data_IF_672518171678
#
_entry.id   IF_672518171678
#
_cell.length_a   1.000
_cell.length_b   1.000
_cell.length_c   1.000
_cell.angle_alpha   90.00
_cell.angle_beta   90.00
_cell.angle_gamma   90.00
#
_symmetry.space_group_name_H-M   'P 1'
#
loop_
_entity.id
_entity.type
_entity.pdbx_description
1 polymer ?
#
# COMPACT_ATOMS: atom_id res chain seq x y z
N UNK A 1 24.22 -51.31 31.28
CA UNK A 1 24.95 -50.86 31.04
C UNK A 1 25.61 -51.07 29.64
N UNK A 2 25.60 -49.70 28.76
CA UNK A 2 26.22 -49.97 27.57
C UNK A 2 27.18 -47.96 27.28
N UNK A 3 28.16 -47.95 27.75
CA UNK A 3 29.19 -46.66 27.84
C UNK A 3 29.38 -46.78 26.31
N UNK A 4 28.74 -45.66 25.44
CA UNK A 4 28.90 -45.11 24.01
C UNK A 4 30.27 -44.13 24.27
N UNK A 5 31.49 -44.69 23.91
CA UNK A 5 32.71 -43.59 24.23
C UNK A 5 32.74 -42.44 22.90
N UNK A 6 33.19 -41.50 23.81
CA UNK A 6 34.40 -40.52 23.45
C UNK A 6 34.41 -40.36 21.45
N UNK A 7 33.41 -38.55 21.03
CA UNK A 7 33.85 -38.46 19.41
C UNK A 7 34.59 -37.22 20.26
N UNK A 8 36.01 -37.12 19.98
CA UNK A 8 36.66 -36.39 19.85
C UNK A 8 36.61 -35.68 18.96
N UNK A 9 37.11 -34.26 19.08
CA UNK A 9 37.11 -32.91 17.71
C UNK A 9 38.59 -33.31 17.24
N UNK A 10 38.68 -34.09 16.49
CA UNK A 10 39.79 -34.12 15.65
C UNK A 10 39.93 -33.00 14.31
N UNK A 11 40.83 -32.25 14.89
CA UNK A 11 40.94 -30.92 13.89
C UNK A 11 41.91 -31.56 12.76
N UNK A 12 41.90 -32.06 11.82
CA UNK A 12 42.53 -32.96 10.65
C UNK A 12 41.84 -32.58 9.93
N UNK A 13 43.09 -32.34 8.99
CA UNK A 13 43.03 -32.18 7.06
C UNK A 13 42.48 -33.66 6.24
N UNK A 14 41.08 -33.25 6.46
CA UNK A 14 39.75 -34.00 5.89
C UNK A 14 38.42 -33.54 5.61
N UNK A 15 37.66 -33.69 4.97
CA UNK A 15 36.56 -33.09 4.57
C UNK A 15 36.15 -33.15 5.74
N UNK A 16 35.29 -31.96 5.83
CA UNK A 16 34.28 -31.14 7.21
C UNK A 16 32.64 -32.16 7.01
N UNK A 17 32.89 -32.49 8.45
CA UNK A 17 31.62 -33.42 9.15
C UNK A 17 30.75 -32.27 9.33
N UNK A 18 29.51 -32.15 8.87
CA UNK A 18 28.77 -31.32 9.74
C UNK A 18 28.11 -31.98 11.14
N UNK A 19 27.97 -31.08 11.80
CA UNK A 19 27.55 -31.23 13.21
C UNK A 19 26.16 -30.78 13.32
N UNK A 20 25.49 -32.05 13.09
CA UNK A 20 23.76 -31.78 12.85
C UNK A 20 23.48 -31.04 14.42
N UNK A 21 23.78 -31.36 15.32
CA UNK A 21 23.69 -30.26 16.47
C UNK A 21 23.65 -28.70 16.60
N UNK A 22 24.63 -29.13 16.36
CA UNK A 22 25.27 -27.04 16.09
C UNK A 22 24.50 -26.25 15.18
N UNK A 23 24.32 -26.94 13.99
CA UNK A 23 23.22 -26.60 12.61
C UNK A 23 21.86 -26.27 13.17
N UNK A 24 21.41 -27.42 13.90
CA UNK A 24 20.37 -27.47 14.36
C UNK A 24 19.66 -25.82 15.76
N UNK A 25 20.70 -25.88 16.79
CA UNK A 25 20.88 -24.82 17.34
C UNK A 25 21.09 -23.41 16.82
N UNK A 26 21.88 -23.39 15.72
CA UNK A 26 22.11 -22.27 15.06
C UNK A 26 20.76 -21.99 14.10
N UNK A 27 19.92 -22.70 13.84
CA UNK A 27 18.66 -22.72 12.81
C UNK A 27 17.83 -22.10 13.68
N UNK A 28 17.28 -22.78 15.25
CA UNK A 28 16.51 -22.52 16.14
C UNK A 28 16.70 -20.79 16.86
N UNK A 29 18.12 -20.57 16.83
CA UNK A 29 18.77 -18.82 17.35
C UNK A 29 17.84 -18.13 15.72
N UNK A 30 17.89 -18.60 14.35
CA UNK A 30 17.79 -17.31 13.46
C UNK A 30 16.23 -17.40 13.18
N UNK A 31 15.07 -18.43 14.03
CA UNK A 31 13.91 -18.67 13.83
C UNK A 31 13.63 -17.04 14.70
N UNK A 32 14.30 -17.94 15.91
CA UNK A 32 14.13 -16.43 17.83
C UNK A 32 14.47 -15.28 17.01
N UNK A 33 14.98 -15.14 16.86
CA UNK A 33 15.63 -13.72 16.71
C UNK A 33 14.55 -13.18 14.99
N UNK A 34 14.22 -13.73 14.07
CA UNK A 34 13.01 -13.20 13.14
C UNK A 34 12.01 -13.11 13.43
N UNK A 35 11.48 -14.16 14.88
CA UNK A 35 10.19 -13.46 15.70
C UNK A 35 10.06 -12.39 16.58
N UNK A 36 11.56 -12.22 17.15
CA UNK A 36 11.40 -11.02 18.01
C UNK A 36 11.66 -9.81 17.06
N UNK A 37 12.52 -9.72 16.02
CA UNK A 37 12.32 -8.81 15.36
C UNK A 37 10.77 -8.58 15.11
N UNK A 38 10.23 -9.75 13.94
CA UNK A 38 8.55 -9.30 14.05
C UNK A 38 7.79 -8.97 15.29
N UNK A 39 7.97 -8.83 16.37
CA UNK A 39 7.37 -8.86 17.56
C UNK A 39 7.84 -6.73 17.23
N UNK A 40 8.99 -6.78 17.40
CA UNK A 40 9.53 -5.40 17.49
C UNK A 40 8.89 -4.81 16.77
N UNK A 41 8.81 -5.00 15.35
CA UNK A 41 8.00 -4.22 14.26
C UNK A 41 6.10 -4.14 13.91
N UNK A 42 5.88 -5.15 14.87
CA UNK A 42 3.92 -4.85 15.59
C UNK A 42 4.24 -3.87 16.31
N UNK A 43 4.95 -3.85 17.22
CA UNK A 43 4.75 -2.93 18.75
C UNK A 43 5.37 -1.34 18.00
N UNK A 44 6.55 -1.47 17.19
CA UNK A 44 6.67 0.13 16.86
C UNK A 44 5.16 0.74 15.93
N UNK A 45 5.27 -0.56 15.13
CA UNK A 45 3.66 0.04 14.12
C UNK A 45 2.73 0.45 15.13
N UNK A 46 2.41 0.13 16.11
CA UNK A 46 0.98 0.17 16.86
C UNK A 46 1.10 1.38 18.06
N UNK A 47 2.41 2.15 17.99
CA UNK A 47 2.50 3.05 19.17
C UNK A 47 2.58 4.20 18.52
N UNK A 48 1.89 4.78 17.37
CA UNK A 48 1.87 6.01 16.83
C UNK A 48 0.44 6.43 17.43
N UNK A 49 0.18 7.79 18.18
CA UNK A 49 -0.89 8.92 17.92
C UNK A 49 -1.77 7.97 16.90
N UNK A 50 -2.96 7.90 17.20
CA UNK A 50 -4.20 7.89 15.99
C UNK A 50 -4.54 9.58 15.56
N UNK A 51 -3.32 9.48 14.41
CA UNK A 51 -3.68 11.04 13.78
C UNK A 51 -5.34 10.95 13.01
N UNK A 52 -6.05 11.95 13.57
CA UNK A 52 -7.83 12.21 13.08
C UNK A 52 -7.14 12.83 12.10
N UNK A 53 -7.34 11.88 11.15
CA UNK A 53 -7.73 12.45 9.52
C UNK A 53 -8.43 12.85 9.46
N UNK A 54 -8.30 14.15 8.65
CA UNK A 54 -9.46 14.78 7.82
C UNK A 54 -10.51 14.00 7.25
N UNK A 55 -12.23 14.31 7.79
CA UNK A 55 -12.66 13.46 7.16
C UNK A 55 -12.95 13.71 5.46
N UNK A 56 -13.48 13.29 4.73
CA UNK A 56 -13.62 12.99 3.29
C UNK A 56 -14.60 13.97 2.62
N UNK A 57 -13.25 14.65 1.72
CA UNK A 57 -14.27 15.92 1.05
C UNK A 57 -14.56 15.46 -0.22
N UNK A 58 -15.72 15.85 -1.12
CA UNK A 58 -16.27 15.79 -2.63
C UNK A 58 -14.74 16.35 -3.59
N UNK A 59 -14.35 15.58 -4.05
CA UNK A 59 -13.18 16.09 -5.30
C UNK A 59 -13.80 17.43 -6.09
N UNK A 60 -12.93 17.92 -6.08
CA UNK A 60 -13.55 19.74 -7.00
C UNK A 60 -13.17 19.81 -8.31
N UNK A 61 -12.11 18.64 -8.54
CA UNK A 61 -11.40 18.78 -10.10
C UNK A 61 -12.18 17.93 -10.52
N UNK A 62 -11.99 17.50 -12.29
CA UNK A 62 -11.98 16.43 -12.66
C UNK A 62 -11.03 16.24 -12.92
N UNK A 63 -10.96 14.55 -14.11
CA UNK A 63 -10.27 13.97 -13.66
C UNK A 63 -10.08 13.73 -15.07
N UNK A 64 -9.14 14.32 -15.81
CA UNK A 64 -8.84 14.06 -17.13
C UNK A 64 -8.06 13.12 -17.63
N UNK A 65 -9.18 11.76 -17.83
CA UNK A 65 -8.55 10.54 -18.48
C UNK A 65 -8.84 10.49 -20.26
N UNK A 66 -8.94 11.08 -21.17
CA UNK A 66 -9.04 11.30 -22.18
C UNK A 66 -8.00 11.76 -22.68
N UNK A 67 -7.13 12.55 -22.14
CA UNK A 67 -5.98 13.41 -23.00
C UNK A 67 -5.18 12.11 -23.43
N UNK A 68 -4.74 10.95 -23.31
CA UNK A 68 -3.95 10.19 -23.98
C UNK A 68 -4.53 9.24 -25.03
N UNK A 69 -5.79 9.56 -24.94
CA UNK A 69 -6.74 8.52 -26.41
C UNK A 69 -6.25 8.75 -27.62
N UNK A 70 -6.12 8.07 -28.59
CA UNK A 70 -5.63 7.91 -29.50
C UNK A 70 -4.15 8.29 -30.11
N UNK A 71 -3.28 8.33 -28.91
CA UNK A 71 -1.57 8.70 -29.25
C UNK A 71 -1.27 7.02 -29.27
N UNK A 72 -0.54 7.36 -30.21
CA UNK A 72 0.30 5.95 -30.28
C UNK A 72 1.93 6.64 -30.04
N UNK A 73 2.26 5.98 -28.52
CA UNK A 73 4.00 6.11 -27.91
C UNK A 73 4.54 5.04 -27.86
N UNK A 74 5.65 4.95 -28.25
CA UNK A 74 6.71 4.60 -28.40
C UNK A 74 7.75 4.18 -26.96
N UNK A 75 7.48 3.16 -26.07
CA UNK A 75 8.36 2.62 -25.26
C UNK A 75 9.19 2.49 -25.20
N UNK A 76 10.39 3.20 -24.40
CA UNK A 76 11.28 2.26 -24.31
C UNK A 76 11.67 2.07 -22.88
N UNK A 77 12.22 0.88 -23.05
CA UNK A 77 12.53 0.38 -20.78
C UNK A 77 13.19 1.41 -20.19
N UNK A 78 14.20 2.05 -20.36
CA UNK A 78 14.35 2.84 -19.39
C UNK A 78 13.81 4.18 -19.38
N UNK A 79 12.97 4.36 -20.08
CA UNK A 79 12.05 5.82 -19.97
C UNK A 79 11.42 6.19 -18.19
N UNK A 80 10.83 7.11 -18.09
CA UNK A 80 10.70 7.45 -16.54
C UNK A 80 9.21 7.41 -16.21
N UNK A 81 8.29 6.57 -14.93
CA UNK A 81 7.43 6.26 -15.12
C UNK A 81 6.20 7.12 -15.11
N UNK A 82 6.71 8.37 -15.98
CA UNK A 82 5.65 9.24 -16.54
C UNK A 82 5.24 8.83 -18.24
N UNK A 83 5.71 8.28 -18.54
CA UNK A 83 6.27 8.04 -20.31
C UNK A 83 5.71 6.77 -20.58
N UNK A 84 5.56 5.73 -19.29
CA UNK A 84 5.31 4.38 -19.53
C UNK A 84 3.90 4.64 -19.35
N UNK A 85 3.04 3.31 -20.64
CA UNK A 85 1.82 2.99 -20.63
C UNK A 85 1.20 2.85 -19.21
N UNK A 86 0.01 3.70 -18.88
CA UNK A 86 -0.77 3.16 -18.10
C UNK A 86 -1.09 4.96 -17.50
N UNK A 87 -1.97 5.04 -16.27
CA UNK A 87 -2.61 6.29 -15.62
C UNK A 87 -1.58 6.34 -14.52
N UNK A 88 -0.81 7.11 -13.98
CA UNK A 88 0.08 7.69 -13.10
C UNK A 88 -0.70 8.29 -11.79
N UNK A 89 -0.50 7.73 -10.63
CA UNK A 89 -0.99 8.09 -9.44
C UNK A 89 0.53 8.98 -8.61
N UNK A 90 0.35 10.53 -8.66
CA UNK A 90 1.18 10.86 -8.03
C UNK A 90 1.99 10.51 -6.64
N UNK A 91 0.54 10.61 -5.78
CA UNK A 91 0.32 10.22 -4.44
C UNK A 91 1.47 8.79 -4.08
N UNK A 92 0.92 7.46 -4.97
CA UNK A 92 1.38 6.81 -4.58
C UNK A 92 1.96 6.21 -5.42
N UNK A 93 3.09 6.90 -6.12
CA UNK A 93 4.20 6.60 -7.14
C UNK A 93 3.67 5.26 -8.26
N UNK A 94 2.23 5.01 -8.18
CA UNK A 94 1.84 3.75 -8.82
C UNK A 94 1.44 3.79 -10.45
N UNK A 95 1.80 2.97 -11.32
CA UNK A 95 1.19 3.06 -12.61
C UNK A 95 -0.33 2.50 -12.50
N UNK A 96 -1.37 2.90 -13.00
CA UNK A 96 -2.49 1.85 -13.35
C UNK A 96 -2.83 1.51 -14.41
N UNK A 97 -3.05 0.39 -15.01
CA UNK A 97 -3.14 0.15 -16.39
C UNK A 97 -4.63 0.51 -17.42
N UNK A 98 -5.60 0.56 -16.62
CA UNK A 98 -6.94 1.18 -16.54
C UNK A 98 -7.41 1.58 -16.08
N UNK A 99 -8.55 3.08 -16.45
CA UNK A 99 -9.11 3.90 -16.39
C UNK A 99 -9.78 3.58 -14.93
N UNK A 100 -10.82 2.50 -15.20
CA UNK A 100 -11.51 2.48 -13.90
C UNK A 100 -10.98 1.91 -13.31
N UNK A 101 -9.67 0.85 -13.02
CA UNK A 101 -8.89 0.95 -12.03
C UNK A 101 -8.07 1.62 -11.42
N UNK A 102 -7.57 2.76 -12.33
CA UNK A 102 -7.30 4.06 -11.84
C UNK A 102 -8.34 5.01 -10.78
N UNK A 103 -9.11 4.97 -10.98
CA UNK A 103 -10.60 5.50 -10.43
C UNK A 103 -10.88 4.98 -8.71
N UNK A 104 -10.96 3.40 -8.84
CA UNK A 104 -10.69 3.06 -7.58
C UNK A 104 -9.23 2.79 -7.39
N UNK A 105 -8.20 2.89 -7.83
CA UNK A 105 -7.08 3.17 -6.97
C UNK A 105 -7.08 4.72 -6.52
N UNK A 106 -7.73 6.09 -6.51
CA UNK A 106 -8.19 7.24 -5.68
C UNK A 106 -8.90 7.07 -4.57
N UNK A 107 -10.04 6.03 -5.31
CA UNK A 107 -10.78 5.73 -4.19
C UNK A 107 -10.78 4.97 -3.01
N UNK A 108 -9.32 4.45 -3.24
CA UNK A 108 -8.50 3.16 -2.03
C UNK A 108 -8.46 3.84 -0.89
N UNK A 109 -8.68 3.17 0.29
CA UNK A 109 -8.48 3.24 1.53
C UNK A 109 -6.77 3.65 1.68
N UNK A 110 -5.78 2.73 0.67
CA UNK A 110 -4.64 3.56 0.97
C UNK A 110 -4.49 4.80 0.02
N UNK A 111 -4.59 4.74 -1.14
CA UNK A 111 -4.25 6.15 -1.21
C UNK A 111 -4.86 7.44 -0.63
N UNK A 112 -6.34 7.16 0.15
CA UNK A 112 -6.69 8.54 0.81
C UNK A 112 -6.11 8.34 2.20
N UNK A 113 -5.66 7.40 2.80
CA UNK A 113 -4.47 7.61 3.78
C UNK A 113 -3.35 8.07 3.70
N UNK A 114 -2.82 7.87 2.71
CA UNK A 114 -1.72 8.59 2.04
C UNK A 114 -1.58 10.04 2.16
N UNK A 115 -2.85 10.65 1.06
CA UNK A 115 -3.58 11.67 1.37
C UNK A 115 -3.77 12.45 2.42
N UNK A 116 -4.13 11.98 3.66
CA UNK A 116 -4.41 12.43 5.31
C UNK A 116 -6.02 12.59 5.06
N UNK A 117 -6.71 11.58 4.35
CA UNK A 117 -7.78 11.77 4.01
C UNK A 117 -8.71 10.37 4.81
N UNK A 118 -9.47 10.23 5.72
CA UNK A 118 -10.02 9.27 6.59
C UNK A 118 -11.30 8.98 5.66
N UNK A 119 -11.38 7.66 4.98
CA UNK A 119 -12.75 6.94 3.83
C UNK A 119 -14.26 7.22 4.84
N UNK A 120 -14.07 8.12 6.32
CA UNK A 120 -15.22 8.23 6.89
C UNK A 120 -16.24 9.48 6.37
N UNK A 121 -17.11 9.43 6.13
CA UNK A 121 -18.03 11.03 5.78
C UNK A 121 -18.58 11.31 6.91
N UNK A 122 -18.69 12.90 6.94
CA UNK A 122 -19.21 13.50 7.79
C UNK A 122 -21.25 13.26 7.74
N UNK A 123 -21.61 13.40 9.12
CA UNK A 123 -23.22 13.53 8.90
C UNK A 123 -23.93 14.07 8.73
N UNK A 124 -24.81 14.67 7.42
CA UNK A 124 -25.28 15.39 6.90
C UNK A 124 -26.35 16.30 7.86
N UNK A 125 -26.26 17.73 8.09
CA UNK A 125 -26.80 18.70 8.82
C UNK A 125 -28.76 19.09 7.87
N UNK A 126 -29.30 19.38 8.69
CA UNK A 126 -30.62 19.80 7.91
C UNK A 126 -30.62 20.71 6.69
N UNK A 127 -29.51 21.99 7.19
CA UNK A 127 -29.52 22.91 6.22
C UNK A 127 -28.66 22.36 4.96
N UNK A 128 -27.81 21.66 5.18
CA UNK A 128 -27.07 20.92 4.31
C UNK A 128 -27.85 20.52 3.22
N UNK A 129 -28.70 19.79 3.51
CA UNK A 129 -29.33 19.08 2.79
C UNK A 129 -30.36 20.48 1.98
N UNK A 130 -31.09 21.24 2.88
CA UNK A 130 -31.89 22.43 2.35
C UNK A 130 -30.86 22.88 1.22
N UNK A 131 -30.08 23.27 1.59
CA UNK A 131 -29.22 23.82 0.21
C UNK A 131 -28.80 23.50 -1.21
N UNK A 132 -28.48 22.46 -0.85
CA UNK A 132 -28.51 21.28 -1.76
C UNK A 132 -29.76 20.62 -2.67
N UNK A 133 -30.88 20.66 -2.11
CA UNK A 133 -32.01 20.64 -3.04
C UNK A 133 -32.50 21.99 -3.95
N UNK A 134 -31.84 23.13 -3.20
CA UNK A 134 -32.09 24.70 -4.03
C UNK A 134 -31.35 24.20 -5.19
N UNK A 135 -29.66 24.07 -4.92
CA UNK A 135 -28.58 23.85 -6.05
C UNK A 135 -29.38 22.88 -6.50
N UNK A 136 -30.50 21.45 -6.62
CA UNK A 136 -30.60 20.57 -7.70
C UNK A 136 -31.55 21.20 -8.58
N UNK A 137 -32.41 21.94 -8.01
CA UNK A 137 -33.81 22.69 -8.27
C UNK A 137 -33.16 23.56 -9.10
N UNK A 138 -32.47 24.45 -8.90
CA UNK A 138 -31.94 25.69 -9.87
C UNK A 138 -31.20 25.03 -11.26
N UNK A 139 -29.97 23.89 -10.66
CA UNK A 139 -29.49 23.31 -11.72
C UNK A 139 -30.72 22.22 -13.29
N UNK A 140 -32.11 21.64 -12.23
CA UNK A 140 -32.71 21.17 -13.17
C UNK A 140 -33.89 22.16 -13.92
N UNK A 141 -33.79 23.93 -13.16
CA UNK A 141 -34.46 24.63 -14.01
C UNK A 141 -33.84 25.40 -15.23
N UNK A 142 -32.39 25.22 -15.07
CA UNK A 142 -31.35 25.52 -16.03
C UNK A 142 -31.28 24.80 -17.27
N UNK A 143 -31.75 23.15 -17.04
CA UNK A 143 -31.46 22.26 -17.97
C UNK A 143 -30.52 21.70 -17.72
N UNK A 144 -30.88 19.96 -17.50
CA UNK A 144 -29.24 19.04 -17.28
C UNK A 144 -28.86 19.32 -18.54
N UNK A 145 -28.01 20.13 -19.40
CA UNK A 145 -27.20 19.52 -20.29
C UNK A 145 -26.46 18.19 -20.29
N UNK A 146 -26.25 17.19 -20.64
CA UNK A 146 -25.75 15.94 -20.40
C UNK A 146 -24.07 16.39 -20.68
#
# INVERSE_FOLDING_TARGET
>A
MAHASNSAVVVGVGRRRFNLEEYAERACERQRQEEEEERAQKLTKSRGPAVQRKPLKSRTYQVYLESRLGQTQVLTPTAPLSQQAGYLCSDCNCIVKDSANFLDHINGKKHQSSVGMSTKVERATLEQVQSRFEKLKKQKLMGRGC
#
